data_IF_709668317001
#
_entry.id   IF_709668317001
#
_cell.length_a   1.000
_cell.length_b   1.000
_cell.length_c   1.000
_cell.angle_alpha   90.00
_cell.angle_beta   90.00
_cell.angle_gamma   90.00
#
_symmetry.space_group_name_H-M   'P 1'
#
loop_
_entity.id
_entity.type
_entity.pdbx_description
1 polymer ?
#
# COMPACT_ATOMS: atom_id res chain seq x y z
N UNK A 1 9.40 18.03 25.27
CA UNK A 1 7.92 18.31 26.12
C UNK A 1 8.51 17.90 27.77
N UNK A 2 8.46 16.52 28.23
CA UNK A 2 8.67 16.01 29.46
C UNK A 2 9.89 16.89 30.22
N UNK A 3 10.94 17.11 29.61
CA UNK A 3 12.08 18.08 30.21
C UNK A 3 11.43 19.76 30.33
N UNK A 4 11.02 20.25 29.30
CA UNK A 4 10.81 21.44 29.46
C UNK A 4 9.29 21.90 30.52
N UNK A 5 8.78 20.41 30.54
CA UNK A 5 7.51 20.63 32.03
C UNK A 5 8.52 20.63 33.08
N UNK A 6 9.08 19.49 33.50
CA UNK A 6 10.32 19.45 34.77
C UNK A 6 10.92 20.85 34.67
N UNK A 7 11.56 21.32 33.88
CA UNK A 7 11.90 23.01 33.92
C UNK A 7 11.17 24.20 34.35
N UNK A 8 9.70 24.34 34.03
CA UNK A 8 9.09 24.61 34.70
C UNK A 8 8.42 24.62 36.02
N UNK A 9 8.46 23.65 36.07
CA UNK A 9 8.57 23.05 37.93
C UNK A 9 9.66 23.62 38.83
N UNK A 10 10.67 23.60 38.27
CA UNK A 10 11.95 24.07 39.09
C UNK A 10 12.14 25.56 39.01
N UNK A 11 11.27 26.49 38.59
CA UNK A 11 11.44 27.93 39.01
C UNK A 11 10.48 28.20 39.85
N UNK A 12 9.87 27.40 40.74
CA UNK A 12 8.43 27.88 41.86
C UNK A 12 9.31 28.24 43.26
N UNK A 13 10.95 28.23 43.30
CA UNK A 13 11.19 28.33 44.48
C UNK A 13 11.67 30.04 44.60
N UNK A 14 11.29 30.87 44.90
CA UNK A 14 11.26 32.22 45.12
C UNK A 14 10.11 33.07 45.26
N UNK A 15 9.32 33.10 46.06
CA UNK A 15 8.00 34.36 46.79
C UNK A 15 7.96 33.73 48.20
N UNK A 16 8.37 34.40 48.92
CA UNK A 16 7.84 34.37 50.11
C UNK A 16 8.13 35.74 50.72
N UNK A 17 7.00 36.27 51.05
CA UNK A 17 6.30 37.28 52.02
C UNK A 17 5.10 38.58 50.74
N UNK A 18 4.30 38.54 51.80
CA UNK A 18 3.37 40.27 51.78
C UNK A 18 2.15 39.99 51.18
N UNK A 19 0.95 39.60 52.17
CA UNK A 19 -0.26 39.68 52.69
C UNK A 19 -0.51 41.16 51.78
N UNK A 20 -1.78 40.32 50.75
CA UNK A 20 -3.04 41.26 51.23
C UNK A 20 -3.79 40.73 49.65
N UNK A 21 -4.11 39.84 48.70
CA UNK A 21 -4.18 39.64 47.65
C UNK A 21 -4.65 38.06 47.59
N UNK A 22 -5.35 37.40 49.09
CA UNK A 22 -5.85 36.25 48.74
C UNK A 22 -6.82 35.70 48.08
N UNK A 23 -8.26 36.43 47.26
CA UNK A 23 -8.99 35.91 46.56
C UNK A 23 -8.65 35.72 45.42
N UNK A 24 -7.59 36.87 44.71
CA UNK A 24 -7.56 36.93 43.09
C UNK A 24 -6.08 35.68 43.11
N UNK A 25 -5.21 35.34 44.28
CA UNK A 25 -4.46 34.08 44.02
C UNK A 25 -5.27 32.83 44.37
N UNK A 26 -6.03 32.69 44.92
CA UNK A 26 -6.96 31.60 44.75
C UNK A 26 -7.61 30.98 43.66
N UNK A 27 -8.03 32.37 42.94
CA UNK A 27 -8.65 32.65 41.61
C UNK A 27 -7.91 31.72 40.77
N UNK A 28 -6.52 32.82 40.47
CA UNK A 28 -5.38 32.67 39.96
C UNK A 28 -5.20 31.16 39.78
N UNK A 29 -5.38 30.31 41.09
CA UNK A 29 -4.91 28.88 41.25
C UNK A 29 -6.02 27.76 40.73
N UNK A 30 -7.25 28.11 41.01
CA UNK A 30 -8.17 27.22 40.92
C UNK A 30 -8.23 27.29 38.84
N UNK A 31 -7.31 28.85 38.37
CA UNK A 31 -7.68 28.93 36.95
C UNK A 31 -6.80 27.40 36.52
N UNK A 32 -5.10 28.37 36.78
CA UNK A 32 -3.90 27.04 36.79
C UNK A 32 -4.35 25.72 37.12
N UNK A 33 -4.82 25.38 38.10
CA UNK A 33 -5.30 23.82 38.05
C UNK A 33 -6.77 23.96 37.35
N UNK A 34 -7.29 24.18 36.35
CA UNK A 34 -8.20 23.98 35.31
C UNK A 34 -7.40 23.71 34.20
N UNK A 35 -6.89 24.93 33.93
CA UNK A 35 -5.85 24.67 32.27
C UNK A 35 -4.68 23.28 32.69
N UNK A 36 -3.92 23.18 34.09
CA UNK A 36 -3.67 21.45 34.05
C UNK A 36 -4.38 20.37 33.57
N UNK A 37 -5.72 19.95 34.23
CA UNK A 37 -6.48 19.17 33.96
C UNK A 37 -7.13 19.12 32.69
N UNK A 38 -7.28 20.61 31.99
CA UNK A 38 -7.68 20.50 30.28
C UNK A 38 -6.02 20.52 29.65
N UNK A 39 -5.14 20.29 29.84
CA UNK A 39 -3.76 20.03 29.30
C UNK A 39 -3.56 18.38 29.19
N UNK A 40 -3.77 17.69 31.01
CA UNK A 40 -3.58 16.52 31.13
C UNK A 40 -4.49 15.65 30.42
N UNK A 41 -6.08 16.27 29.99
CA UNK A 41 -6.91 15.58 29.28
C UNK A 41 -6.18 15.46 27.47
N UNK A 42 -5.72 16.41 27.37
CA UNK A 42 -5.55 16.57 26.14
C UNK A 42 -4.33 15.75 25.42
N UNK A 43 -3.60 15.49 26.52
CA UNK A 43 -2.25 14.52 26.59
C UNK A 43 -2.99 13.24 26.29
N UNK A 44 -3.91 13.16 27.08
CA UNK A 44 -4.68 11.79 27.54
C UNK A 44 -4.99 11.06 26.13
N UNK A 45 -5.89 12.32 25.46
CA UNK A 45 -6.50 12.49 24.62
C UNK A 45 -5.61 12.11 23.09
N UNK A 46 -4.49 12.58 23.08
CA UNK A 46 -3.77 12.33 22.73
C UNK A 46 -2.61 10.93 22.35
N UNK A 47 -2.92 10.24 23.66
CA UNK A 47 -2.49 8.98 23.63
C UNK A 47 -2.96 8.23 23.27
N UNK A 48 -4.62 8.11 23.74
CA UNK A 48 -5.47 6.96 22.80
C UNK A 48 -5.63 7.06 21.68
N UNK A 49 -5.47 8.26 21.19
CA UNK A 49 -5.80 8.51 19.80
C UNK A 49 -4.06 7.89 19.25
N UNK A 50 -3.24 8.04 19.21
CA UNK A 50 -1.91 7.19 19.01
C UNK A 50 -2.12 5.46 19.10
N UNK A 51 -2.74 5.66 20.15
CA UNK A 51 -2.68 4.12 20.34
C UNK A 51 -3.76 3.33 19.27
N UNK A 52 -5.07 4.05 19.21
CA UNK A 52 -5.86 4.00 17.76
C UNK A 52 -5.50 3.80 16.97
N UNK A 53 -4.43 4.84 15.99
CA UNK A 53 -4.00 4.96 15.34
C UNK A 53 -3.12 3.96 14.68
N UNK A 54 -2.00 3.07 15.71
CA UNK A 54 -0.87 2.70 15.92
C UNK A 54 -1.59 1.70 15.01
N UNK A 55 -2.94 1.13 14.63
CA UNK A 55 -3.29 -0.60 14.25
C UNK A 55 -3.79 -0.47 12.94
N UNK A 56 -4.16 0.49 11.99
CA UNK A 56 -5.06 0.82 11.07
C UNK A 56 -4.93 2.12 9.73
N UNK A 57 -3.45 3.02 9.89
CA UNK A 57 -3.23 4.03 9.38
C UNK A 57 -1.89 3.90 8.86
N UNK A 58 -2.27 3.60 7.50
CA UNK A 58 -0.56 4.09 6.03
C UNK A 58 0.26 5.70 7.05
N UNK A 59 1.79 5.18 6.64
CA UNK A 59 2.61 6.14 7.24
C UNK A 59 2.43 7.34 6.76
N UNK A 60 1.86 7.87 5.37
CA UNK A 60 1.72 8.97 4.96
C UNK A 60 0.66 9.84 5.42
N UNK A 61 -0.48 9.33 5.86
CA UNK A 61 -1.75 10.20 6.49
C UNK A 61 -1.68 10.23 7.81
N UNK A 62 -0.53 9.19 8.68
CA UNK A 62 -0.29 9.86 10.28
C UNK A 62 0.83 11.04 9.91
N UNK A 63 1.77 10.98 9.12
CA UNK A 63 2.39 12.13 8.74
C UNK A 63 1.63 13.57 8.43
N UNK A 64 0.81 13.62 7.51
CA UNK A 64 -0.04 14.39 7.50
C UNK A 64 -0.76 14.75 8.87
N UNK A 65 -1.46 14.00 9.50
CA UNK A 65 -2.27 14.30 10.90
C UNK A 65 -1.31 14.77 11.83
N UNK A 66 0.07 14.00 12.10
CA UNK A 66 0.77 14.38 12.95
C UNK A 66 1.29 15.65 13.02
N UNK A 67 1.37 16.28 11.73
CA UNK A 67 2.13 17.74 10.92
C UNK A 67 1.11 18.55 11.95
N UNK A 68 -0.28 18.42 10.57
CA UNK A 68 -1.43 19.30 11.28
C UNK A 68 -1.61 19.37 12.56
N UNK A 69 -1.20 17.98 13.24
CA UNK A 69 -1.12 18.75 14.85
C UNK A 69 -0.33 19.12 15.36
N UNK A 70 0.67 18.94 14.76
CA UNK A 70 1.72 19.57 15.65
C UNK A 70 2.02 21.23 15.52
N UNK A 71 1.32 21.26 14.26
CA UNK A 71 0.85 22.78 13.82
C UNK A 71 0.19 23.63 14.90
N UNK A 72 -1.03 23.17 14.80
CA UNK A 72 -2.55 23.16 15.95
C UNK A 72 -1.70 23.35 17.05
N UNK A 73 -1.28 22.59 17.57
CA UNK A 73 -0.45 22.47 19.07
C UNK A 73 0.49 23.98 19.02
N UNK A 74 1.32 24.20 18.25
CA UNK A 74 2.44 25.34 17.97
C UNK A 74 1.70 27.01 18.26
N UNK A 75 0.63 26.57 17.50
CA UNK A 75 0.17 27.60 17.66
C UNK A 75 -1.16 28.46 18.53
N UNK A 76 -1.42 27.06 19.12
CA UNK A 76 -1.94 27.54 20.59
C UNK A 76 -1.11 27.74 21.26
N UNK A 77 -0.02 27.16 21.56
CA UNK A 77 1.13 27.65 22.66
C UNK A 77 1.71 29.35 21.74
N UNK A 78 1.68 29.12 21.00
CA UNK A 78 2.09 30.69 20.60
C UNK A 78 1.17 31.66 20.77
N UNK A 79 -0.04 31.83 20.20
CA UNK A 79 -1.34 32.69 20.70
C UNK A 79 -1.19 32.46 22.13
N UNK A 80 -1.11 31.66 23.45
CA UNK A 80 -0.56 31.79 24.83
C UNK A 80 0.26 32.28 25.05
N UNK A 81 1.15 32.40 24.90
CA UNK A 81 2.64 32.99 25.05
C UNK A 81 2.21 34.27 24.77
N UNK A 82 1.77 34.54 23.59
CA UNK A 82 1.93 36.11 23.23
C UNK A 82 0.47 36.70 23.95
N UNK A 83 -0.59 36.31 24.22
CA UNK A 83 -1.45 36.79 25.46
C UNK A 83 -0.89 36.72 27.06
N UNK A 84 -0.32 36.34 27.37
CA UNK A 84 0.60 35.77 28.83
C UNK A 84 1.53 37.16 28.73
N UNK A 85 1.98 37.45 28.08
CA UNK A 85 3.32 38.42 26.94
C UNK A 85 2.18 39.85 27.22
N UNK A 86 1.34 39.93 26.47
CA UNK A 86 0.40 40.82 26.65
C UNK A 86 -0.20 41.76 28.05
N UNK A 87 -0.74 40.69 28.58
CA UNK A 87 -1.50 40.77 30.12
C UNK A 87 0.04 41.03 30.93
N UNK A 88 1.33 40.29 31.07
CA UNK A 88 2.30 41.19 31.82
C UNK A 88 2.50 42.36 31.25
N UNK A 89 2.75 42.64 30.30
CA UNK A 89 2.87 44.00 30.05
C UNK A 89 2.12 45.11 30.33
N UNK A 90 0.58 44.87 30.34
CA UNK A 90 -0.55 45.45 30.59
C UNK A 90 -0.40 45.57 32.56
N UNK A 91 0.05 44.92 32.96
CA UNK A 91 0.07 44.48 34.53
C UNK A 91 1.16 45.39 34.98
N UNK A 92 2.20 45.58 34.02
CA UNK A 92 3.37 46.54 34.31
C UNK A 92 2.91 47.96 34.03
N UNK A 93 2.19 48.34 33.21
CA UNK A 93 1.43 49.83 32.97
C UNK A 93 0.55 49.89 33.78
N UNK A 94 -0.38 49.01 34.85
CA UNK A 94 -1.28 49.46 35.83
C UNK A 94 -0.74 49.43 36.92
N UNK A 95 0.62 48.96 37.14
CA UNK A 95 1.22 48.76 38.46
C UNK A 95 1.48 50.69 38.40
N UNK A 96 0.51 51.47 39.37
CA UNK A 96 0.92 52.74 39.60
C UNK A 96 2.44 53.27 40.37
N UNK A 97 3.24 53.57 40.20
CA UNK A 97 4.68 54.63 40.66
C UNK A 97 4.57 54.47 41.88
N UNK A 98 4.70 53.15 42.73
CA UNK A 98 4.39 53.11 44.30
C UNK A 98 5.44 53.32 44.78
N UNK A 99 6.76 53.30 43.98
CA UNK A 99 8.24 53.79 44.51
C UNK A 99 9.03 55.12 44.01
N UNK A 100 8.53 56.08 43.94
CA UNK A 100 9.18 57.17 44.21
C UNK A 100 9.44 57.85 45.30
N UNK A 101 10.74 57.50 46.01
CA UNK A 101 10.71 58.43 47.70
C UNK A 101 10.14 59.56 47.45
N UNK A 102 9.39 59.95 48.41
CA UNK A 102 8.86 61.34 48.53
C UNK A 102 9.84 62.62 48.78
N UNK A 103 9.77 63.28 48.07
CA UNK A 103 10.68 64.51 48.08
C UNK A 103 9.90 65.56 48.73
N UNK A 104 10.65 66.41 49.57
CA UNK A 104 9.91 67.34 50.10
C UNK A 104 9.76 68.56 49.86
N UNK A 105 7.69 68.74 49.75
CA UNK A 105 7.10 69.95 50.01
C UNK A 105 8.09 71.37 49.30
N UNK A 106 7.46 71.68 47.94
CA UNK A 106 6.88 73.69 47.89
C UNK A 106 5.54 73.58 47.33
N UNK A 107 4.82 74.37 47.57
CA UNK A 107 3.94 75.16 46.90
C UNK A 107 2.69 74.68 46.25
N UNK A 108 2.10 74.67 47.32
CA UNK A 108 0.24 74.68 47.66
C UNK A 108 -0.06 76.05 45.91
N UNK A 109 -0.83 75.38 45.32
CA UNK A 109 -1.76 75.94 44.23
C UNK A 109 -2.47 75.65 43.22
N UNK A 110 -2.08 74.44 42.49
CA UNK A 110 -2.22 73.49 41.46
C UNK A 110 -3.08 72.20 41.63
N UNK A 111 -3.55 72.01 42.43
CA UNK A 111 -3.83 70.48 43.04
C UNK A 111 -5.50 69.76 42.83
N UNK A 112 -6.38 71.22 42.32
CA UNK A 112 -7.82 70.60 41.88
C UNK A 112 -8.17 70.49 40.59
N UNK A 113 -7.33 70.47 39.87
CA UNK A 113 -6.77 70.50 38.03
C UNK A 113 -6.45 69.21 38.22
N UNK A 114 -5.89 68.33 38.76
CA UNK A 114 -5.72 66.75 38.35
C UNK A 114 -6.76 65.48 38.86
N UNK A 115 -7.59 66.47 39.65
CA UNK A 115 -8.40 65.62 39.97
C UNK A 115 -9.51 64.73 38.98
N UNK A 116 -10.10 66.00 38.02
CA UNK A 116 -11.27 65.78 36.65
C UNK A 116 -10.25 65.22 35.77
N UNK A 117 -9.38 64.83 35.38
CA UNK A 117 -8.56 64.31 34.20
C UNK A 117 -8.44 62.45 34.74
N UNK A 118 -8.65 62.23 36.48
CA UNK A 118 -8.63 61.15 37.03
C UNK A 118 -10.09 60.46 36.37
N UNK A 119 -10.86 61.36 36.64
CA UNK A 119 -12.43 60.63 36.76
C UNK A 119 -12.40 60.35 35.31
N UNK A 120 -12.35 61.00 34.44
CA UNK A 120 -12.74 60.59 33.00
C UNK A 120 -11.88 59.56 32.55
N UNK A 121 -10.58 59.41 32.79
CA UNK A 121 -9.76 58.23 32.49
C UNK A 121 -10.30 57.13 33.45
N UNK A 122 -11.32 57.58 34.40
CA UNK A 122 -12.07 56.40 34.81
C UNK A 122 -13.18 55.76 33.97
N UNK A 123 -14.12 56.57 34.04
CA UNK A 123 -15.24 56.26 32.99
C UNK A 123 -15.01 56.05 31.61
N UNK A 124 -13.46 56.01 31.21
CA UNK A 124 -13.29 55.59 29.75
C UNK A 124 -12.86 54.13 29.76
N UNK A 125 -12.09 54.17 31.37
CA UNK A 125 -11.66 52.55 31.37
C UNK A 125 -12.91 51.53 31.80
N UNK A 126 -13.71 51.97 32.39
CA UNK A 126 -15.22 51.24 32.70
C UNK A 126 -16.34 50.65 31.56
N UNK A 127 -16.18 51.85 30.71
CA UNK A 127 -16.35 51.58 28.68
C UNK A 127 -15.77 50.52 28.57
N UNK A 128 -14.37 50.78 28.54
CA UNK A 128 -13.69 49.74 27.59
C UNK A 128 -13.68 48.52 28.65
N UNK A 129 -13.99 48.41 29.71
CA UNK A 129 -14.33 47.11 30.48
C UNK A 129 -15.65 46.51 29.72
N UNK A 130 -16.48 46.96 29.99
CA UNK A 130 -18.06 46.69 29.88
C UNK A 130 -17.97 46.49 27.58
N UNK A 131 -16.87 46.88 26.97
CA UNK A 131 -17.30 46.39 25.36
C UNK A 131 -16.02 44.77 25.61
N UNK A 132 -14.94 44.67 26.48
CA UNK A 132 -14.60 43.43 26.75
C UNK A 132 -15.41 42.40 27.11
N UNK A 133 -16.10 42.63 28.14
CA UNK A 133 -16.87 41.99 28.75
C UNK A 133 -17.54 41.21 27.63
N UNK A 134 -18.29 42.08 26.39
CA UNK A 134 -19.52 41.62 25.85
C UNK A 134 -18.65 40.94 24.52
N UNK A 135 -17.17 41.51 24.36
CA UNK A 135 -16.77 40.25 23.32
C UNK A 135 -16.65 38.93 23.72
N UNK A 136 -16.01 39.17 25.65
CA UNK A 136 -15.89 37.74 25.83
C UNK A 136 -16.77 36.87 25.98
N UNK A 137 -18.37 37.39 26.17
CA UNK A 137 -19.59 36.49 26.34
C UNK A 137 -19.70 36.05 24.47
N UNK A 138 -19.57 36.91 23.42
CA UNK A 138 -19.59 36.68 22.30
C UNK A 138 -18.43 35.22 21.68
N UNK A 139 -17.45 35.28 22.10
CA UNK A 139 -16.42 34.62 22.00
C UNK A 139 -16.71 33.10 22.72
N UNK A 140 -17.56 33.31 23.79
CA UNK A 140 -17.84 31.97 24.70
C UNK A 140 -18.88 31.10 23.67
N UNK A 141 -19.75 32.28 23.27
CA UNK A 141 -20.54 31.78 22.58
C UNK A 141 -20.54 30.90 20.96
N UNK A 142 -19.37 31.44 20.70
CA UNK A 142 -18.64 31.07 19.35
C UNK A 142 -18.05 29.51 19.60
N UNK A 143 -17.00 29.39 20.92
CA UNK A 143 -16.74 28.18 21.34
C UNK A 143 -17.80 27.27 21.32
N UNK A 144 -18.61 27.45 22.02
CA UNK A 144 -19.42 26.78 22.66
C UNK A 144 -20.36 25.86 20.93
N UNK A 145 -20.96 26.94 20.16
CA UNK A 145 -20.92 26.40 18.54
C UNK A 145 -20.04 25.25 18.49
N UNK A 146 -18.67 25.84 18.02
CA UNK A 146 -17.67 25.19 17.20
C UNK A 146 -17.37 23.75 18.01
N UNK A 147 -17.41 23.85 18.98
CA UNK A 147 -17.55 22.56 20.02
C UNK A 147 -18.64 21.51 19.75
N UNK A 148 -19.78 22.15 19.71
CA UNK A 148 -20.76 21.21 18.80
C UNK A 148 -21.14 20.78 17.48
N UNK A 149 -20.87 21.74 16.53
CA UNK A 149 -20.01 21.17 15.33
C UNK A 149 -18.87 19.98 15.23
N UNK A 150 -18.05 20.24 16.09
CA UNK A 150 -16.70 19.10 16.21
C UNK A 150 -17.42 18.11 17.08
N UNK A 151 -18.40 18.02 17.82
CA UNK A 151 -18.85 16.86 18.30
C UNK A 151 -19.67 16.07 17.33
N UNK A 152 -20.53 16.89 16.29
CA UNK A 152 -21.78 16.26 15.16
C UNK A 152 -20.51 15.68 14.02
N UNK A 153 -19.62 16.35 13.86
CA UNK A 153 -18.61 16.15 12.67
C UNK A 153 -18.17 14.31 13.20
N UNK A 154 -17.66 14.76 14.33
CA UNK A 154 -16.80 13.29 14.77
C UNK A 154 -18.27 12.30 15.30
N UNK A 155 -19.59 12.17 15.25
CA UNK A 155 -20.18 11.06 15.28
C UNK A 155 -20.54 10.95 13.57
N UNK A 156 -20.85 11.60 13.10
CA UNK A 156 -20.49 11.34 11.63
C UNK A 156 -19.70 11.12 10.82
N UNK A 157 -18.59 10.84 11.09
CA UNK A 157 -17.12 10.43 11.08
C UNK A 157 -16.70 8.91 11.22
N UNK A 158 -17.34 8.81 12.71
CA UNK A 158 -17.54 7.41 13.13
C UNK A 158 -18.60 6.66 12.60
N UNK A 159 -20.07 6.75 12.62
CA UNK A 159 -20.65 6.05 11.02
C UNK A 159 -20.43 6.25 10.09
N UNK A 160 -19.28 6.64 9.02
CA UNK A 160 -18.75 6.47 7.77
C UNK A 160 -18.02 5.45 8.47
N UNK A 161 -17.20 5.66 9.12
CA UNK A 161 -15.94 4.46 9.66
C UNK A 161 -16.66 3.11 9.56
N UNK A 162 -17.94 2.63 10.67
CA UNK A 162 -18.68 1.80 10.46
C UNK A 162 -19.38 0.74 9.72
N UNK A 163 -19.73 2.15 8.47
CA UNK A 163 -20.25 1.58 7.17
C UNK A 163 -19.42 1.42 6.22
N UNK A 164 -17.80 2.01 5.98
CA UNK A 164 -16.85 1.49 5.54
C UNK A 164 -16.08 0.01 6.38
N UNK A 165 -16.25 -0.56 7.32
CA UNK A 165 -16.14 -1.40 8.05
C UNK A 165 -17.07 -2.36 7.27
N UNK A 166 -18.35 -2.01 7.65
CA UNK A 166 -19.31 -3.45 6.90
C UNK A 166 -18.98 -3.47 5.54
N UNK A 167 -18.71 -2.70 4.70
CA UNK A 167 -18.66 -2.98 3.59
C UNK A 167 -17.24 -3.92 3.07
N UNK A 168 -16.31 -3.88 4.33
CA UNK A 168 -14.78 -4.41 3.76
C UNK A 168 -15.50 -5.98 4.34
N UNK A 169 -15.91 -6.23 5.86
CA UNK A 169 -16.49 -7.38 5.69
C UNK A 169 -17.08 -8.52 4.62
N UNK A 170 -18.40 -7.57 4.67
CA UNK A 170 -18.85 -8.29 2.71
C UNK A 170 -17.87 -8.55 1.98
N UNK A 171 -17.38 -7.84 1.33
CA UNK A 171 -16.28 -7.79 0.55
C UNK A 171 -15.11 -8.94 0.66
N UNK A 172 -14.45 -9.39 2.46
CA UNK A 172 -13.78 -9.72 3.00
C UNK A 172 -14.65 -11.93 2.85
N UNK A 173 -16.04 -11.55 2.48
CA UNK A 173 -17.02 -12.56 2.71
C UNK A 173 -17.26 -13.35 1.33
N UNK A 174 -17.24 -12.30 0.31
CA UNK A 174 -17.42 -12.56 -0.96
C UNK A 174 -16.13 -13.44 -1.59
N UNK A 175 -14.56 -12.77 -1.32
CA UNK A 175 -13.38 -13.47 -1.11
C UNK A 175 -13.65 -14.80 -1.08
N UNK A 176 -13.57 -14.84 0.50
CA UNK A 176 -13.52 -16.41 1.01
C UNK A 176 -14.64 -17.23 -0.40
N UNK A 177 -16.14 -16.94 -0.29
CA UNK A 177 -16.44 -17.53 -1.08
C UNK A 177 -15.92 -17.93 -1.94
N UNK A 178 -15.74 -17.10 -2.80
CA UNK A 178 -14.79 -17.17 -4.74
C UNK A 178 -13.58 -18.27 -4.30
N UNK A 179 -12.66 -18.14 -3.20
CA UNK A 179 -11.94 -18.84 -2.63
C UNK A 179 -12.03 -20.56 -2.85
N UNK A 180 -13.31 -20.61 -1.91
CA UNK A 180 -14.24 -22.11 -1.65
C UNK A 180 -14.48 -22.57 -3.19
N UNK A 181 -15.00 -21.65 -4.21
CA UNK A 181 -15.51 -22.27 -5.18
C UNK A 181 -14.34 -22.00 -6.37
N UNK A 182 -13.52 -21.24 -5.87
CA UNK A 182 -11.97 -22.06 -7.32
C UNK A 182 -11.02 -22.94 -6.73
N UNK A 183 -11.31 -23.16 -5.23
CA UNK A 183 -10.82 -24.76 -4.77
C UNK A 183 -11.51 -26.15 -4.76
N UNK A 184 -13.25 -25.93 -4.94
CA UNK A 184 -14.11 -27.37 -5.33
C UNK A 184 -14.10 -27.09 -7.31
N UNK A 185 -14.00 -26.27 -7.89
CA UNK A 185 -13.86 -26.64 -9.23
C UNK A 185 -11.96 -26.90 -9.51
N UNK A 186 -11.43 -26.61 -8.73
CA UNK A 186 -10.10 -26.72 -9.08
C UNK A 186 -10.00 -28.59 -8.96
N UNK A 187 -10.58 -29.10 -7.56
CA UNK A 187 -10.71 -30.54 -7.25
C UNK A 187 -11.33 -31.26 -8.02
N UNK A 188 -12.57 -30.67 -8.88
CA UNK A 188 -13.39 -31.13 -10.08
C UNK A 188 -12.34 -31.47 -11.08
N UNK A 189 -11.70 -30.30 -11.70
CA UNK A 189 -10.93 -30.46 -12.72
C UNK A 189 -9.80 -31.64 -12.46
N UNK A 190 -9.07 -31.43 -11.52
CA UNK A 190 -7.85 -32.66 -11.36
C UNK A 190 -9.11 -34.01 -11.29
N UNK A 191 -9.26 -34.18 -10.82
CA UNK A 191 -10.36 -35.34 -10.89
C UNK A 191 -10.62 -35.85 -12.00
N UNK A 192 -11.27 -35.27 -13.45
CA UNK A 192 -11.24 -34.99 -14.24
C UNK A 192 -10.33 -35.40 -15.36
N UNK A 193 -9.35 -34.73 -15.09
CA UNK A 193 -7.56 -34.94 -15.35
C UNK A 193 -7.49 -36.36 -15.40
N UNK A 194 -7.51 -36.91 -14.02
CA UNK A 194 -7.19 -37.96 -13.39
C UNK A 194 -7.83 -39.23 -14.28
N UNK A 195 -9.10 -38.63 -14.42
CA UNK A 195 -9.93 -39.82 -15.19
C UNK A 195 -9.47 -39.87 -16.50
N UNK A 196 -9.16 -38.61 -17.11
CA UNK A 196 -8.35 -39.05 -18.82
C UNK A 196 -7.36 -39.70 -18.62
N UNK A 197 -6.86 -39.25 -17.71
CA UNK A 197 -5.11 -40.29 -17.22
C UNK A 197 -5.49 -41.40 -17.39
N UNK A 198 -6.40 -42.13 -16.73
CA UNK A 198 -6.62 -43.31 -16.20
C UNK A 198 -7.43 -43.99 -17.79
N UNK A 199 -8.35 -43.37 -18.24
CA UNK A 199 -8.77 -44.12 -19.01
C UNK A 199 -7.60 -43.97 -20.77
N UNK A 200 -6.98 -42.69 -20.68
CA UNK A 200 -5.36 -43.00 -21.89
C UNK A 200 -4.79 -44.25 -21.25
N UNK A 201 -4.36 -44.28 -19.93
CA UNK A 201 -3.83 -45.44 -19.67
C UNK A 201 -4.29 -46.41 -19.71
N UNK A 202 -5.47 -46.85 -20.23
CA UNK A 202 -6.23 -47.90 -20.14
C UNK A 202 -6.29 -48.41 -21.26
N UNK A 203 -6.12 -47.19 -22.38
CA UNK A 203 -5.89 -47.70 -24.10
C UNK A 203 -4.44 -47.73 -24.23
N UNK A 204 -3.63 -47.20 -23.59
CA UNK A 204 -2.21 -48.01 -23.84
C UNK A 204 -1.97 -49.13 -23.19
N UNK A 205 -2.33 -49.58 -21.83
CA UNK A 205 -2.65 -51.26 -21.63
C UNK A 205 -3.34 -51.89 -22.51
N UNK A 206 -4.54 -51.55 -22.96
CA UNK A 206 -4.70 -52.63 -24.25
C UNK A 206 -4.41 -52.28 -25.79
N UNK A 207 -3.34 -51.45 -26.02
CA UNK A 207 -2.40 -51.38 -26.98
C UNK A 207 -1.15 -52.08 -26.53
N UNK A 208 -0.95 -51.90 -25.46
CA UNK A 208 0.60 -52.96 -25.20
C UNK A 208 0.07 -54.23 -24.86
N UNK A 209 -1.20 -55.08 -24.62
CA UNK A 209 -1.51 -56.27 -24.01
C UNK A 209 -1.92 -56.78 -25.38
N UNK A 210 -2.49 -56.61 -26.65
CA UNK A 210 -2.59 -56.90 -28.05
C UNK A 210 -1.21 -57.80 -28.83
N UNK A 211 0.13 -57.16 -28.02
CA UNK A 211 1.26 -57.60 -28.67
C UNK A 211 0.93 -59.17 -27.41
N UNK A 212 0.95 -60.44 -28.11
CA UNK A 212 1.69 -61.89 -27.95
C UNK A 212 -0.04 -62.01 -26.71
N UNK A 213 -1.02 -61.62 -26.62
CA UNK A 213 -1.97 -61.88 -25.33
C UNK A 213 -3.10 -62.50 -25.65
N UNK A 214 -3.04 -63.31 -27.28
CA UNK A 214 -4.58 -64.34 -27.62
C UNK A 214 -4.67 -65.35 -27.07
N UNK A 215 -4.64 -65.32 -25.82
CA UNK A 215 -4.64 -66.83 -24.92
C UNK A 215 -5.53 -66.67 -24.26
N UNK A 216 -6.18 -65.54 -23.55
CA UNK A 216 -7.00 -65.83 -22.17
C UNK A 216 -8.71 -65.61 -22.33
N UNK A 217 -8.90 -65.67 -23.84
CA UNK A 217 -10.68 -65.48 -23.58
C UNK A 217 -11.03 -66.75 -24.08
N UNK A 218 -10.34 -67.62 -24.90
CA UNK A 218 -10.28 -69.00 -25.68
C UNK A 218 -10.35 -69.80 -24.28
N UNK A 219 -9.81 -69.46 -23.16
CA UNK A 219 -10.37 -70.56 -21.82
C UNK A 219 -11.42 -70.40 -21.09
N UNK A 220 -12.11 -69.36 -21.08
CA UNK A 220 -13.66 -69.63 -20.30
C UNK A 220 -14.81 -70.27 -21.34
N UNK A 221 -14.97 -70.35 -22.61
CA UNK A 221 -15.79 -70.91 -23.45
C UNK A 221 -15.94 -71.98 -23.16
N UNK A 222 -14.41 -72.71 -22.81
CA UNK A 222 -14.06 -74.32 -22.94
C UNK A 222 -14.82 -75.03 -21.73
N UNK A 223 -15.73 -74.33 -20.83
CA UNK A 223 -16.20 -74.53 -19.49
C UNK A 223 -17.51 -75.21 -19.92
N UNK A 224 -18.61 -74.53 -21.18
CA UNK A 224 -19.33 -75.07 -20.95
C UNK A 224 -19.90 -75.22 -22.67
N UNK A 225 -19.30 -76.28 -23.38
CA UNK A 225 -19.75 -77.00 -24.13
C UNK A 225 -19.95 -76.43 -25.56
N UNK A 226 -20.20 -75.44 -25.98
CA UNK A 226 -20.43 -74.49 -26.87
C UNK A 226 -18.98 -74.02 -27.63
N UNK A 227 -18.47 -75.12 -28.12
CA UNK A 227 -17.39 -74.85 -29.55
C UNK A 227 -17.85 -74.29 -30.19
N UNK A 228 -18.34 -73.47 -30.09
CA UNK A 228 -18.29 -71.90 -31.32
C UNK A 228 -16.59 -71.43 -30.93
N UNK A 229 -16.21 -71.65 -32.25
CA UNK A 229 -15.31 -70.59 -32.88
C UNK A 229 -15.79 -69.02 -32.59
N UNK A 230 -16.23 -68.42 -31.87
CA UNK A 230 -16.14 -67.10 -32.39
C UNK A 230 -14.93 -66.58 -32.48
N UNK A 231 -14.27 -66.35 -33.53
CA UNK A 231 -13.17 -66.24 -34.37
C UNK A 231 -13.71 -64.73 -34.61
N UNK A 232 -13.19 -63.74 -33.93
CA UNK A 232 -13.08 -62.69 -33.87
C UNK A 232 -13.51 -61.67 -35.06
N UNK A 233 -14.76 -61.50 -35.41
CA UNK A 233 -14.85 -61.43 -36.85
C UNK A 233 -14.42 -60.30 -37.42
N UNK A 234 -13.96 -60.10 -38.72
CA UNK A 234 -13.40 -58.40 -39.15
C UNK A 234 -14.22 -57.30 -38.58
N UNK A 235 -15.63 -57.31 -38.39
CA UNK A 235 -16.20 -56.82 -37.95
C UNK A 235 -16.23 -56.05 -36.76
N UNK A 236 -16.18 -57.19 -35.58
CA UNK A 236 -15.29 -56.53 -34.28
C UNK A 236 -14.22 -55.95 -34.22
N UNK A 237 -13.16 -55.94 -35.10
CA UNK A 237 -12.00 -55.93 -35.26
C UNK A 237 -11.59 -54.13 -35.99
N UNK A 238 -12.63 -54.31 -37.09
CA UNK A 238 -13.37 -52.69 -37.27
C UNK A 238 -13.75 -52.01 -36.60
N UNK A 239 -15.25 -52.55 -35.64
CA UNK A 239 -15.81 -51.89 -34.77
C UNK A 239 -14.67 -51.43 -33.46
N UNK A 240 -13.81 -52.26 -33.18
CA UNK A 240 -12.80 -52.02 -32.32
C UNK A 240 -12.17 -50.42 -32.75
N UNK A 241 -11.61 -50.60 -33.77
CA UNK A 241 -10.49 -49.89 -34.59
C UNK A 241 -11.62 -48.47 -34.45
N UNK A 242 -12.59 -48.60 -34.86
CA UNK A 242 -13.86 -47.30 -35.15
C UNK A 242 -13.76 -47.24 -33.69
N UNK A 243 -13.92 -47.32 -32.76
CA UNK A 243 -14.19 -46.73 -31.43
C UNK A 243 -12.91 -45.73 -30.62
N UNK A 244 -11.97 -46.81 -30.83
CA UNK A 244 -10.40 -45.96 -30.43
C UNK A 244 -10.17 -44.75 -31.64
N UNK A 245 -10.38 -44.69 -32.92
CA UNK A 245 -10.34 -44.11 -33.82
C UNK A 245 -11.40 -42.43 -33.82
N UNK A 246 -12.31 -42.92 -33.30
CA UNK A 246 -13.58 -41.55 -33.34
C UNK A 246 -12.96 -40.89 -31.67
N UNK A 247 -12.61 -41.19 -30.64
CA UNK A 247 -12.27 -40.30 -29.71
C UNK A 247 -10.54 -39.40 -29.72
N UNK A 248 -9.77 -40.24 -30.82
CA UNK A 248 -8.60 -39.36 -31.22
C UNK A 248 -9.31 -38.48 -32.48
N UNK A 249 -9.93 -38.90 -33.08
CA UNK A 249 -10.67 -37.53 -34.38
C UNK A 249 -10.96 -36.52 -33.68
N UNK A 250 -12.38 -36.90 -32.81
CA UNK A 250 -12.67 -35.78 -31.98
C UNK A 250 -11.54 -34.80 -31.29
N UNK A 251 -10.53 -35.61 -30.60
CA UNK A 251 -9.66 -34.58 -29.63
C UNK A 251 -8.54 -33.81 -30.87
N UNK A 252 -8.67 -34.49 -31.78
CA UNK A 252 -7.54 -33.88 -32.60
C UNK A 252 -8.61 -32.73 -34.04
N UNK A 253 -9.92 -32.88 -33.80
CA UNK A 253 -10.80 -31.46 -34.32
C UNK A 253 -10.79 -30.36 -33.05
N UNK A 254 -10.67 -30.57 -31.90
CA UNK A 254 -10.97 -30.07 -31.16
C UNK A 254 -9.88 -28.78 -30.65
N UNK A 255 -8.74 -29.57 -31.00
CA UNK A 255 -7.55 -29.34 -30.92
C UNK A 255 -7.11 -28.35 -31.88
N UNK A 256 -7.18 -28.66 -32.83
CA UNK A 256 -7.60 -27.75 -34.75
C UNK A 256 -8.31 -26.49 -34.10
N UNK A 257 -9.41 -26.62 -33.96
CA UNK A 257 -10.46 -25.44 -33.30
C UNK A 257 -10.33 -24.47 -32.30
N UNK A 258 -9.30 -25.42 -31.32
CA UNK A 258 -8.84 -24.33 -30.23
C UNK A 258 -7.97 -23.60 -30.80
N UNK A 259 -6.92 -24.23 -31.60
CA UNK A 259 -5.73 -23.59 -32.49
C UNK A 259 -5.69 -22.48 -33.43
N UNK A 260 -7.08 -22.94 -33.89
CA UNK A 260 -7.31 -21.64 -34.87
C UNK A 260 -8.07 -20.71 -34.51
N UNK A 261 -8.53 -20.80 -33.11
CA UNK A 261 -8.87 -19.54 -32.23
C UNK A 261 -7.66 -18.86 -31.57
N UNK A 262 -6.42 -19.65 -31.10
CA UNK A 262 -5.41 -18.68 -30.39
C UNK A 262 -4.65 -18.24 -31.56
N UNK A 263 -4.29 -18.95 -32.70
CA UNK A 263 -3.34 -18.24 -33.59
C UNK A 263 -3.83 -16.73 -34.28
N UNK A 264 -4.54 -16.35 -34.41
CA UNK A 264 -4.67 -14.83 -34.67
C UNK A 264 -4.71 -14.04 -33.51
N UNK A 265 -4.91 -14.56 -32.14
CA UNK A 265 -4.58 -14.05 -30.91
C UNK A 265 -2.66 -13.54 -30.77
N UNK A 266 -2.21 -14.98 -31.08
CA UNK A 266 -0.62 -14.73 -31.06
C UNK A 266 -0.10 -13.71 -32.12
N UNK A 267 -0.52 -14.52 -32.91
CA UNK A 267 0.58 -13.94 -34.61
C UNK A 267 -0.75 -13.21 -35.56
N UNK A 268 -1.27 -11.91 -35.26
CA UNK A 268 -2.28 -11.27 -35.75
C UNK A 268 -2.04 -11.32 -36.68
N UNK A 269 -0.41 -10.67 -37.78
CA UNK A 269 -0.42 -11.00 -39.02
C UNK A 269 -0.07 -11.91 -39.85
N UNK A 270 -0.28 -13.12 -39.30
CA UNK A 270 -0.13 -14.59 -39.89
C UNK A 270 -1.30 -14.91 -40.26
N UNK A 271 -1.37 -15.66 -41.18
CA UNK A 271 -2.85 -16.87 -41.58
C UNK A 271 -2.07 -17.99 -40.90
N UNK A 272 -3.79 -18.30 -40.50
CA UNK A 272 -3.90 -19.63 -39.65
C UNK A 272 -3.54 -20.91 -40.57
N UNK A 273 -2.28 -21.68 -40.52
CA UNK A 273 -1.95 -22.65 -41.49
C UNK A 273 -3.22 -24.24 -41.40
N UNK A 274 -2.97 -24.43 -42.77
CA UNK A 274 -4.13 -25.44 -42.62
C UNK A 274 -4.25 -26.72 -42.41
N UNK A 275 -2.91 -26.86 -42.16
CA UNK A 275 -2.11 -28.17 -42.25
C UNK A 275 -1.26 -28.37 -40.70
N UNK A 276 -1.51 -29.73 -40.28
CA UNK A 276 -1.72 -30.14 -38.82
C UNK A 276 -0.14 -29.76 -38.57
N UNK A 277 0.97 -30.07 -39.82
CA UNK A 277 2.33 -30.40 -39.34
C UNK A 277 2.95 -28.56 -38.97
N UNK A 278 2.29 -27.59 -39.87
CA UNK A 278 2.50 -26.42 -40.02
C UNK A 278 1.93 -25.49 -38.50
N UNK A 279 0.51 -26.19 -38.03
CA UNK A 279 0.43 -25.98 -36.99
C UNK A 279 0.74 -26.43 -35.73
N UNK A 280 1.42 -27.43 -35.36
CA UNK A 280 2.32 -28.27 -34.75
C UNK A 280 3.74 -27.38 -34.53
N UNK A 281 4.67 -27.16 -35.81
CA UNK A 281 5.61 -26.59 -35.79
C UNK A 281 5.27 -24.73 -35.42
N UNK A 282 4.13 -24.00 -35.42
CA UNK A 282 3.96 -22.95 -34.96
C UNK A 282 3.25 -22.97 -33.54
N UNK A 283 2.96 -24.06 -33.23
CA UNK A 283 2.66 -24.24 -31.29
C UNK A 283 4.11 -24.22 -30.43
N UNK A 284 5.10 -24.75 -31.76
CA UNK A 284 6.48 -25.38 -30.85
C UNK A 284 6.60 -23.79 -30.74
N UNK A 285 6.50 -22.73 -31.70
CA UNK A 285 6.94 -21.49 -31.23
C UNK A 285 6.11 -20.75 -30.22
N UNK A 286 5.22 -21.17 -29.66
CA UNK A 286 4.27 -20.13 -28.66
C UNK A 286 5.01 -20.14 -27.78
N UNK A 287 5.51 -20.58 -27.19
CA UNK A 287 6.74 -20.09 -26.02
C UNK A 287 7.15 -18.42 -26.20
N UNK A 288 8.22 -18.88 -27.17
CA UNK A 288 8.85 -17.58 -27.67
C UNK A 288 7.80 -16.17 -27.85
N UNK A 289 6.80 -16.23 -28.72
CA UNK A 289 5.47 -15.48 -29.02
C UNK A 289 4.96 -14.88 -27.77
N UNK A 290 4.92 -15.85 -26.52
CA UNK A 290 4.04 -15.23 -25.27
C UNK A 290 5.23 -14.57 -24.59
N UNK A 291 6.75 -14.74 -24.80
CA UNK A 291 7.92 -13.79 -24.44
C UNK A 291 7.75 -12.70 -24.64
N UNK A 292 7.55 -12.24 -26.62
CA UNK A 292 7.52 -11.46 -27.02
C UNK A 292 6.08 -10.16 -26.74
N UNK A 293 4.94 -11.25 -26.34
CA UNK A 293 3.63 -10.40 -25.81
C UNK A 293 3.74 -10.42 -24.46
N UNK A 294 4.52 -10.71 -23.37
CA UNK A 294 4.91 -9.82 -22.29
C UNK A 294 5.61 -8.75 -22.56
N UNK A 295 6.53 -9.02 -23.53
CA UNK A 295 7.54 -7.57 -23.55
C UNK A 295 6.49 -6.49 -24.38
N UNK A 296 5.57 -6.79 -25.49
CA UNK A 296 4.52 -6.35 -25.77
C UNK A 296 3.59 -5.36 -24.89
N UNK A 297 3.39 -6.44 -24.23
CA UNK A 297 2.31 -5.40 -22.73
C UNK A 297 3.03 -4.93 -22.08
N UNK A 298 4.24 -5.02 -21.25
CA UNK A 298 4.96 -3.84 -20.69
C UNK A 298 5.45 -2.74 -21.58
N UNK A 299 5.67 -2.88 -22.71
CA UNK A 299 5.81 -1.56 -23.66
C UNK A 299 4.69 -0.68 -23.75
N UNK A 300 3.45 -1.66 -23.81
CA UNK A 300 1.87 -0.90 -24.43
C UNK A 300 1.66 0.14 -23.27
N UNK A 301 2.44 -0.53 -21.76
CA UNK A 301 1.49 -0.29 -20.08
C UNK A 301 2.91 0.54 -20.13
N UNK A 302 3.97 1.05 -20.41
CA UNK A 302 4.93 2.09 -20.35
C UNK A 302 4.30 3.12 -21.24
N UNK A 303 4.17 3.14 -21.96
CA UNK A 303 3.36 4.07 -23.34
C UNK A 303 2.34 4.66 -22.84
N UNK A 304 1.43 3.82 -22.21
CA UNK A 304 0.03 4.25 -21.56
C UNK A 304 0.01 5.13 -20.26
N UNK A 305 0.99 4.63 -19.42
CA UNK A 305 1.79 5.28 -18.14
C UNK A 305 2.46 6.85 -18.72
N UNK A 306 2.85 7.05 -19.52
CA UNK A 306 4.10 7.82 -19.97
C UNK A 306 2.82 9.13 -20.87
N UNK A 307 1.91 8.51 -21.51
CA UNK A 307 0.76 9.24 -22.23
C UNK A 307 -0.19 9.80 -20.71
N UNK A 308 -0.42 9.29 -19.65
CA UNK A 308 -1.01 9.57 -18.66
C UNK A 308 0.28 10.99 -17.82
N UNK A 309 1.44 10.92 -17.96
CA UNK A 309 2.44 11.58 -17.10
C UNK A 309 2.50 12.63 -18.19
N UNK A 310 2.65 12.66 -19.55
CA UNK A 310 2.64 13.84 -20.28
C UNK A 310 1.24 14.76 -20.53
N UNK A 311 0.39 13.82 -19.97
CA UNK A 311 -1.36 14.71 -20.31
C UNK A 311 -1.26 15.43 -18.98
N UNK A 312 -0.85 14.98 -17.86
CA UNK A 312 -0.39 16.52 -16.80
C UNK A 312 0.67 17.51 -16.78
N UNK A 313 1.77 16.84 -17.21
CA UNK A 313 3.00 17.56 -17.61
C UNK A 313 3.71 17.89 -18.79
N UNK A 314 2.84 18.55 -19.55
CA UNK A 314 3.23 18.85 -21.23
C UNK A 314 4.89 18.93 -21.49
N UNK A 315 5.74 19.68 -20.37
CA UNK A 315 6.80 20.12 -20.80
C UNK A 315 8.01 19.39 -19.41
N UNK A 316 7.56 17.59 -19.69
CA UNK A 316 8.36 16.92 -19.28
C UNK A 316 9.38 16.55 -20.32
N UNK A 317 10.67 16.66 -19.82
CA UNK A 317 11.76 16.24 -20.98
C UNK A 317 11.84 14.53 -20.93
N UNK A 318 11.73 13.82 -21.63
CA UNK A 318 11.89 12.36 -21.24
C UNK A 318 12.83 11.74 -20.86
N UNK A 319 14.50 12.46 -21.13
CA UNK A 319 15.37 11.98 -20.84
C UNK A 319 15.70 12.20 -20.06
N UNK A 320 15.17 13.25 -18.35
CA UNK A 320 15.24 13.89 -17.51
C UNK A 320 14.65 12.06 -16.47
N UNK A 321 13.27 11.52 -17.36
CA UNK A 321 12.86 10.66 -16.33
C UNK A 321 13.46 9.35 -15.88
N UNK A 322 14.29 9.29 -17.40
CA UNK A 322 15.27 7.68 -17.84
C UNK A 322 16.83 7.85 -16.70
N UNK A 323 17.33 9.50 -16.32
CA UNK A 323 18.29 9.42 -15.58
C UNK A 323 17.47 9.61 -13.72
N UNK A 324 16.70 10.38 -13.27
CA UNK A 324 15.99 9.81 -12.55
C UNK A 324 15.66 8.23 -11.86
N UNK A 325 15.35 7.49 -12.80
CA UNK A 325 15.07 6.45 -12.36
C UNK A 325 15.94 5.30 -12.37
N UNK A 326 17.46 5.72 -12.28
CA UNK A 326 18.64 4.68 -12.18
C UNK A 326 19.05 4.74 -10.79
N UNK A 327 18.70 5.07 -9.68
CA UNK A 327 18.40 5.33 -8.13
C UNK A 327 17.41 5.01 -7.45
N UNK A 328 16.01 5.02 -7.53
CA UNK A 328 14.82 4.83 -6.93
C UNK A 328 14.44 4.05 -6.54
N UNK A 329 14.50 2.60 -7.30
CA UNK A 329 14.02 1.66 -6.25
C UNK A 329 14.40 0.81 -5.20
N UNK A 330 15.87 0.91 -4.95
CA UNK A 330 16.97 0.81 -3.27
C UNK A 330 15.77 1.55 -2.53
N UNK A 331 15.15 2.70 -2.66
CA UNK A 331 14.90 4.13 -1.72
C UNK A 331 13.66 3.30 -1.00
N UNK A 332 12.71 2.60 -2.42
CA UNK A 332 11.31 2.80 -1.82
C UNK A 332 10.54 1.65 -0.89
N UNK A 333 10.12 1.97 0.31
CA UNK A 333 9.64 1.14 1.62
C UNK A 333 8.92 0.12 0.80
N UNK A 334 8.43 -1.04 1.35
CA UNK A 334 7.62 -1.66 1.14
C UNK A 334 6.27 -1.85 1.02
N UNK A 335 5.28 -0.98 1.72
CA UNK A 335 4.27 0.05 1.23
C UNK A 335 3.93 0.88 0.10
N UNK A 336 4.92 1.30 -0.02
CA UNK A 336 5.02 2.46 -1.28
C UNK A 336 5.62 1.47 -2.58
N UNK A 337 6.31 0.02 -2.81
CA UNK A 337 6.28 -0.81 -3.78
C UNK A 337 4.58 -1.33 -3.73
N UNK A 338 4.08 -1.93 -2.83
CA UNK A 338 2.90 -1.91 -2.81
C UNK A 338 1.84 -1.18 -3.44
N UNK A 339 1.71 0.13 -2.97
CA UNK A 339 1.01 1.07 -3.40
C UNK A 339 1.34 1.50 -4.83
N UNK A 340 2.43 1.45 -5.14
CA UNK A 340 3.22 1.75 -6.60
C UNK A 340 2.11 0.22 -7.84
N UNK A 341 2.47 -1.26 -7.10
CA UNK A 341 1.91 -1.91 -7.73
C UNK A 341 0.79 -1.93 -7.86
N UNK A 342 -0.39 -1.79 -6.91
CA UNK A 342 -2.09 -1.15 -6.94
C UNK A 342 -2.03 -0.28 -8.38
N UNK A 343 -1.38 0.47 -8.53
CA UNK A 343 -1.71 1.88 -9.11
C UNK A 343 -1.39 1.35 -10.77
N UNK A 344 0.05 0.43 -11.18
CA UNK A 344 0.34 -0.29 -11.64
C UNK A 344 -0.50 -1.28 -12.60
N UNK A 345 -1.23 -1.72 -11.32
CA UNK A 345 -2.22 -2.79 -11.83
C UNK A 345 -3.44 -2.21 -12.41
N UNK A 346 -3.97 -1.03 -11.96
CA UNK A 346 -5.38 -0.30 -12.15
C UNK A 346 -4.80 0.31 -13.71
N UNK A 347 -3.98 1.11 -14.12
CA UNK A 347 -3.15 1.30 -14.85
C UNK A 347 -3.17 0.03 -16.33
N UNK A 348 -2.67 -0.78 -15.79
CA UNK A 348 -3.22 -2.05 -17.32
C UNK A 348 -4.45 -2.61 -17.25
N UNK A 349 -5.50 -1.96 -16.62
CA UNK A 349 -6.66 -2.30 -17.26
C UNK A 349 -6.98 -1.28 -18.33
N UNK A 350 -6.60 0.15 -18.62
CA UNK A 350 -6.61 0.67 -19.57
C UNK A 350 -5.99 0.53 -20.44
N UNK A 351 -5.35 -0.83 -20.86
CA UNK A 351 -4.32 -0.88 -21.95
C UNK A 351 -5.01 -1.97 -23.02
N UNK A 352 -5.16 -1.45 -24.02
CA UNK A 352 -5.68 -2.97 -25.15
C UNK A 352 -4.97 -4.20 -25.13
N UNK A 353 -5.02 -5.26 -24.41
CA UNK A 353 -3.90 -6.00 -24.35
C UNK A 353 -3.77 -6.97 -25.94
N UNK A 354 -5.07 -6.67 -26.80
CA UNK A 354 -5.22 -7.60 -27.82
C UNK A 354 -3.95 -6.66 -28.78
N UNK A 355 -3.55 -5.73 -29.09
CA UNK A 355 -3.01 -5.39 -29.52
C UNK A 355 -1.67 -5.61 -29.16
N UNK A 356 -0.60 -6.38 -30.65
CA UNK A 356 0.89 -6.38 -30.57
C UNK A 356 1.50 -5.31 -30.44
N UNK A 357 2.38 -4.73 -29.81
CA UNK A 357 3.41 -3.61 -30.11
C UNK A 357 4.55 -3.81 -30.24
N UNK A 358 5.70 -4.14 -31.57
CA UNK A 358 6.90 -4.39 -32.01
C UNK A 358 7.53 -3.79 -31.32
N UNK A 359 8.71 -4.27 -31.17
CA UNK A 359 10.01 -3.28 -30.71
C UNK A 359 10.16 -2.86 -31.62
N UNK A 360 10.37 -1.07 -31.36
CA UNK A 360 11.01 -0.06 -31.97
C UNK A 360 12.63 -0.35 -32.35
N UNK A 361 13.06 -0.98 -31.56
CA UNK A 361 14.60 -1.52 -31.74
C UNK A 361 15.04 -2.99 -31.16
N UNK A 362 14.83 -3.74 -32.03
CA UNK A 362 14.94 -5.25 -31.85
C UNK A 362 16.46 -5.01 -31.86
N UNK A 363 16.65 -5.98 -31.00
CA UNK A 363 18.23 -6.54 -30.48
C UNK A 363 18.27 -6.98 -31.86
N UNK A 364 19.04 -6.76 -32.55
CA UNK A 364 20.14 -7.82 -33.77
C UNK A 364 20.86 -8.47 -32.58
N UNK A 365 20.18 -9.58 -32.70
CA UNK A 365 21.16 -11.23 -32.37
C UNK A 365 22.35 -11.32 -32.47
N UNK A 366 23.40 -10.42 -33.39
CA UNK A 366 24.79 -10.08 -33.52
C UNK A 366 25.35 -10.08 -32.55
N UNK A 367 25.08 -9.49 -31.18
CA UNK A 367 25.74 -8.81 -30.21
C UNK A 367 25.81 -9.36 -28.63
N UNK A 368 25.30 -10.48 -28.80
CA UNK A 368 24.99 -11.14 -27.58
C UNK A 368 26.21 -12.59 -27.47
N UNK A 369 26.44 -12.50 -28.63
CA UNK A 369 27.91 -13.64 -28.39
C UNK A 369 29.37 -13.64 -28.04
N UNK A 370 29.30 -12.12 -27.61
CA UNK A 370 30.88 -11.60 -27.30
C UNK A 370 30.75 -11.37 -25.78
N UNK A 371 30.60 -11.81 -24.47
CA UNK A 371 30.42 -11.62 -23.08
C UNK A 371 30.68 -12.43 -22.62
N UNK A 372 30.78 -13.92 -23.02
CA UNK A 372 30.86 -15.06 -22.19
C UNK A 372 32.17 -15.49 -22.08
N UNK A 373 33.29 -15.41 -22.73
CA UNK A 373 34.40 -16.35 -22.68
C UNK A 373 35.28 -15.25 -22.00
N UNK A 374 35.58 -14.61 -21.10
CA UNK A 374 36.60 -14.05 -20.04
C UNK A 374 36.20 -13.85 -18.86
N UNK A 375 36.30 -14.89 -17.69
CA UNK A 375 36.85 -15.65 -17.08
C UNK A 375 36.89 -16.68 -16.30
N UNK A 376 38.04 -17.27 -17.08
CA UNK A 376 38.56 -18.41 -16.43
C UNK A 376 40.02 -17.96 -16.16
N UNK A 377 40.04 -18.06 -14.48
CA UNK A 377 41.28 -17.36 -13.39
C UNK A 377 42.14 -18.89 -13.37
N UNK A 378 42.92 -18.47 -14.08
CA UNK A 378 44.34 -19.30 -14.04
C UNK A 378 44.97 -19.43 -12.55
N UNK A 379 44.43 -20.87 -11.52
CA UNK A 379 44.68 -21.27 -10.49
C UNK A 379 46.52 -21.27 -10.50
N UNK A 380 47.54 -20.74 -9.80
CA UNK A 380 48.75 -21.28 -10.15
C UNK A 380 49.04 -22.51 -9.29
N UNK A 381 50.08 -23.08 -10.13
CA UNK A 381 50.07 -24.23 -9.40
C UNK A 381 50.96 -24.73 -8.06
N UNK A 382 50.63 -25.50 -7.11
CA UNK A 382 50.96 -26.10 -5.75
C UNK A 382 52.95 -25.94 -5.66
N UNK A 383 53.73 -25.10 -4.94
CA UNK A 383 55.17 -25.74 -4.87
C UNK A 383 55.34 -26.73 -4.47
N UNK A 384 56.20 -27.07 -5.21
CA UNK A 384 57.00 -28.63 -4.61
C UNK A 384 57.58 -28.28 -3.59
N UNK A 385 57.80 -29.11 -2.28
CA UNK A 385 58.47 -29.25 -1.41
C UNK A 385 59.43 -30.70 -1.45
N UNK A 386 60.92 -30.62 -1.75
CA UNK A 386 61.81 -31.33 -1.66
C UNK A 386 62.25 -32.34 -0.15
N UNK A 387 62.51 -33.02 -0.10
CA UNK A 387 63.38 -33.99 1.02
C UNK A 387 62.64 -34.83 1.85
N UNK A 388 62.50 -36.11 1.46
CA UNK A 388 62.10 -37.65 2.59
C UNK A 388 63.73 -38.27 2.17
N UNK A 389 64.35 -38.86 3.05
CA UNK A 389 65.72 -39.59 2.29
C UNK A 389 65.93 -41.04 2.37
N UNK A 390 66.59 -41.80 2.07
CA UNK A 390 67.15 -43.08 1.73
C UNK A 390 66.99 -44.20 3.14
N UNK A 391 66.53 -44.98 2.47
CA UNK A 391 66.41 -46.06 3.71
C UNK A 391 66.53 -47.37 2.77
N UNK A 392 67.71 -48.16 2.96
CA UNK A 392 68.26 -49.42 2.30
C UNK A 392 67.16 -50.63 2.71
N UNK A 393 67.65 -52.11 1.28
CA UNK A 393 67.40 -53.17 1.34
C UNK A 393 66.77 -53.80 2.27
N UNK A 394 66.38 -54.64 2.03
CA UNK A 394 66.59 -56.22 1.81
C UNK A 394 65.96 -56.90 0.26
#
# INVERSE_FOLDING_TARGET
MEKAWHQADSCEIISREGSRHGAFEDAFLCYRASLKNKAAEAMAQLRCWRRLTRFRLSGSLFQVVDEASHRLVQQVVTSYHKAKIERATLARELEPSRLRPPVPQQTDLGLLALGAESEEAGRSAASKLKVADRELTRLRLLEKNHLAELASLRTAEKEKVEDLSRRLDEVERQRLALQEEVTTKSTELTATAKHWTDLLGAIDRGFSGCGLGGRWRCARGRATGEGGSECFTMEDYMSSLAARVEPITKFGWELRKAAEELVPMLWPAEAAPQDISSLTSLIERAPDRFLDWKESATRAGADMALSFVLSWYNEVDLGQLEYRRAGVEEELSAEQKAARLARASAIADFIDKRLFVADPNPHSDEEEELEDEEIEMESPPPANDPAGPPSAGV
#
